data_IF_022132551435
#
_entry.id   IF_022132551435
#
_cell.length_a   1.000
_cell.length_b   1.000
_cell.length_c   1.000
_cell.angle_alpha   90.00
_cell.angle_beta   90.00
_cell.angle_gamma   90.00
#
_symmetry.space_group_name_H-M   'P 1'
#
loop_
_entity.id
_entity.type
_entity.pdbx_description
1 polymer ?
#
# COMPACT_ATOMS: atom_id res chain seq x y z
N UNK A 1 -8.46 -7.61 -14.06
CA UNK A 1 -8.32 -6.57 -13.08
C UNK A 1 -8.54 -7.56 -11.74
N UNK A 2 -7.74 -7.15 -10.85
CA UNK A 2 -7.74 -8.61 -9.74
C UNK A 2 -8.84 -7.84 -9.24
N UNK A 3 -9.99 -8.65 -8.69
CA UNK A 3 -11.43 -8.87 -7.64
C UNK A 3 -10.68 -8.19 -6.47
N UNK A 4 -11.70 -7.19 -5.39
CA UNK A 4 -11.22 -7.25 -4.36
C UNK A 4 -11.00 -8.35 -3.08
N UNK A 5 -11.99 -9.32 -3.76
CA UNK A 5 -11.97 -10.60 -3.10
C UNK A 5 -10.94 -11.66 -3.66
N UNK A 6 -9.68 -11.18 -4.09
CA UNK A 6 -8.60 -11.74 -3.85
C UNK A 6 -7.55 -11.58 -3.23
N UNK A 7 -7.41 -10.37 -2.46
CA UNK A 7 -6.90 -10.02 -1.56
C UNK A 7 -6.73 -10.58 -0.12
N UNK A 8 -6.05 -10.62 0.52
CA UNK A 8 -6.09 -11.88 1.65
C UNK A 8 -6.20 -10.62 2.86
N UNK A 9 -6.78 -11.05 3.96
CA UNK A 9 -7.06 -9.78 4.86
C UNK A 9 -5.63 -9.24 5.76
N UNK A 10 -4.23 -9.69 5.25
CA UNK A 10 -3.20 -8.76 5.68
C UNK A 10 -2.67 -8.28 4.57
N UNK A 11 -3.16 -8.22 3.01
CA UNK A 11 -3.18 -7.14 1.92
C UNK A 11 -4.33 -6.05 2.00
N UNK A 12 -5.26 -6.61 2.55
CA UNK A 12 -6.48 -5.25 2.94
C UNK A 12 -5.61 -4.55 4.27
N UNK A 13 -5.54 -4.97 5.35
CA UNK A 13 -4.99 -4.40 6.13
C UNK A 13 -3.87 -3.08 5.58
N UNK A 14 -2.64 -4.13 4.90
CA UNK A 14 -1.55 -2.86 4.29
C UNK A 14 -2.44 -1.88 3.69
N UNK A 15 -3.42 -2.44 2.49
CA UNK A 15 -4.31 -1.10 2.07
C UNK A 15 -4.51 0.27 2.87
N UNK A 16 -5.17 -0.29 3.91
CA UNK A 16 -5.94 0.50 4.85
C UNK A 16 -4.99 1.41 6.14
N UNK A 17 -3.67 0.44 6.10
CA UNK A 17 -2.41 0.96 7.14
C UNK A 17 -1.68 2.12 5.74
N UNK A 18 -1.89 2.01 4.34
CA UNK A 18 -0.68 2.93 3.98
C UNK A 18 -1.75 4.27 3.39
N UNK A 19 -3.23 4.30 3.59
CA UNK A 19 -3.92 5.81 2.98
C UNK A 19 -4.19 6.32 4.28
N UNK A 20 -3.14 7.44 3.78
CA UNK A 20 -2.27 8.38 4.23
C UNK A 20 -3.53 9.51 4.07
N UNK A 21 -5.14 9.13 3.56
CA UNK A 21 -5.82 10.30 3.53
C UNK A 21 -5.52 11.63 2.81
N UNK A 22 -4.02 11.58 1.31
CA UNK A 22 -3.78 12.45 0.92
C UNK A 22 -4.23 11.67 -0.79
N UNK A 23 -4.21 12.34 -1.77
CA UNK A 23 -4.07 12.06 -3.41
C UNK A 23 -2.91 11.60 -3.66
N UNK A 24 -2.61 10.80 -4.22
CA UNK A 24 -1.54 10.38 -5.04
C UNK A 24 -0.11 10.61 -5.12
N UNK A 25 -0.64 11.98 -5.82
CA UNK A 25 0.44 12.46 -5.59
C UNK A 25 0.91 13.75 -4.79
N UNK A 26 -0.22 13.49 -3.75
CA UNK A 26 0.42 14.17 -2.65
C UNK A 26 1.32 13.61 -1.43
N UNK A 27 0.96 11.90 -1.20
CA UNK A 27 0.92 11.32 -0.45
C UNK A 27 2.65 10.95 -0.74
N UNK A 28 3.31 10.98 0.69
CA UNK A 28 4.24 10.68 0.55
C UNK A 28 5.10 9.48 1.46
N UNK A 29 3.63 8.56 1.49
CA UNK A 29 3.84 6.87 1.68
C UNK A 29 3.87 7.03 3.32
N UNK A 30 4.19 5.72 3.78
CA UNK A 30 5.10 5.17 4.97
C UNK A 30 6.41 4.48 4.83
N UNK A 31 7.13 4.79 5.76
CA UNK A 31 8.67 4.07 6.04
C UNK A 31 8.29 2.74 6.39
N UNK A 32 9.20 1.73 5.58
CA UNK A 32 9.22 0.02 6.09
C UNK A 32 9.36 0.06 7.29
N UNK A 33 10.31 0.59 8.15
CA UNK A 33 10.05 0.78 9.89
C UNK A 33 9.59 0.70 10.24
N UNK A 34 7.59 1.57 10.08
CA UNK A 34 6.96 1.81 11.00
C UNK A 34 5.84 0.98 10.72
N UNK A 35 6.16 -0.29 9.77
CA UNK A 35 5.54 -1.19 9.51
C UNK A 35 5.64 -2.47 10.33
N UNK A 36 4.89 -3.42 10.24
CA UNK A 36 4.86 -4.62 10.96
C UNK A 36 5.60 -5.48 9.80
N UNK A 37 6.40 -6.81 10.17
CA UNK A 37 6.67 -7.71 8.92
C UNK A 37 5.72 -8.51 8.04
N UNK A 38 4.74 -8.49 8.73
CA UNK A 38 3.23 -9.32 7.82
C UNK A 38 2.64 -8.26 6.83
N UNK A 39 2.40 -6.80 7.26
CA UNK A 39 2.20 -5.83 6.82
C UNK A 39 3.31 -5.42 5.47
N UNK A 40 4.58 -5.42 6.03
CA UNK A 40 5.52 -5.35 4.76
C UNK A 40 5.88 -6.18 3.75
N UNK A 41 5.45 -7.76 4.31
CA UNK A 41 5.66 -8.56 3.07
C UNK A 41 4.32 -8.36 2.35
N UNK A 42 3.51 -8.24 2.61
CA UNK A 42 2.06 -7.78 2.18
C UNK A 42 2.12 -6.90 1.13
N UNK A 43 2.53 -5.61 1.63
CA UNK A 43 3.32 -4.37 0.91
C UNK A 43 3.96 -4.22 -0.39
N UNK A 44 5.17 -5.41 -0.14
CA UNK A 44 5.60 -5.88 -1.69
C UNK A 44 4.89 -7.21 -2.19
N UNK A 45 4.17 -7.89 -1.69
CA UNK A 45 2.99 -8.55 -2.86
C UNK A 45 2.04 -7.80 -3.83
N UNK A 46 1.76 -6.74 -2.41
CA UNK A 46 0.65 -6.00 -3.49
C UNK A 46 1.53 -4.68 -4.70
N UNK A 47 2.88 -4.89 -4.73
CA UNK A 47 3.64 -3.44 -5.03
C UNK A 47 3.86 -4.58 -6.87
N UNK A 48 4.02 -5.60 -6.50
CA UNK A 48 4.05 -6.92 -7.68
C UNK A 48 2.60 -6.94 -8.49
N UNK A 49 1.79 -6.32 -7.49
CA UNK A 49 0.16 -6.34 -8.13
C UNK A 49 0.25 -4.97 -8.63
N UNK A 50 0.91 -4.01 -8.84
CA UNK A 50 0.81 -2.76 -9.13
C UNK A 50 -0.71 -1.73 -8.23
N UNK A 51 -0.60 -2.11 -7.05
CA UNK A 51 -1.27 -1.55 -5.85
C UNK A 51 -0.36 -0.79 -5.23
N UNK A 52 0.50 -1.20 -5.09
CA UNK A 52 1.52 -0.04 -4.18
C UNK A 52 3.05 0.20 -4.84
N UNK A 53 3.35 1.10 -4.65
CA UNK A 53 4.64 1.49 -5.14
C UNK A 53 5.49 1.59 -3.67
N UNK A 54 6.98 1.01 -3.97
CA UNK A 54 8.05 1.10 -3.54
C UNK A 54 8.76 2.37 -3.96
N UNK A 55 9.31 2.88 -2.75
CA UNK A 55 10.57 3.83 -3.62
C UNK A 55 11.91 3.99 -2.41
N UNK A 56 12.40 4.13 -2.61
CA UNK A 56 14.21 4.44 -1.70
C UNK A 56 14.02 6.05 -1.43
N UNK A 57 13.73 6.48 0.05
CA UNK A 57 14.12 7.33 0.71
C UNK A 57 15.25 7.74 0.95
N UNK A 58 15.59 9.03 1.95
CA UNK A 58 16.89 9.15 2.69
C UNK A 58 17.44 8.08 3.30
N UNK A 59 18.36 8.40 3.14
CA UNK A 59 19.57 7.05 4.04
C UNK A 59 19.41 5.36 3.54
N UNK A 60 18.61 5.46 2.91
CA UNK A 60 18.50 4.16 2.31
C UNK A 60 16.74 3.71 2.64
N UNK A 61 16.51 4.06 3.58
CA UNK A 61 15.18 3.66 3.65
C UNK A 61 14.01 3.52 3.06
N UNK A 62 13.06 2.55 2.83
CA UNK A 62 12.22 2.12 2.18
C UNK A 62 10.83 2.45 2.20
N UNK A 63 9.95 2.98 1.54
CA UNK A 63 8.92 3.69 1.77
C UNK A 63 7.71 3.31 0.88
N UNK A 64 6.70 2.78 1.21
CA UNK A 64 5.66 2.55 0.28
C UNK A 64 4.18 3.22 0.41
N UNK A 65 3.75 3.66 -0.74
CA UNK A 65 2.69 4.27 -0.68
C UNK A 65 1.65 3.76 -1.30
N UNK A 66 0.58 4.57 -1.60
CA UNK A 66 -0.87 3.55 -2.59
C UNK A 66 -0.56 4.17 -4.15
N UNK A 67 -0.74 3.06 -5.13
CA UNK A 67 -0.78 4.08 -6.35
C UNK A 67 -2.25 4.52 -6.55
N UNK A 68 -2.24 5.54 -7.63
CA UNK A 68 -4.18 5.42 -7.65
C UNK A 68 -5.07 4.58 -7.97
N UNK A 69 -4.34 3.52 -8.62
CA UNK A 69 -5.05 2.20 -8.48
C UNK A 69 -5.45 1.06 -7.33
N UNK A 70 -4.51 1.29 -6.51
CA UNK A 70 -4.30 1.11 -4.90
C UNK A 70 -5.26 1.49 -3.99
N UNK A 71 -5.47 2.89 -4.18
CA UNK A 71 -6.56 3.97 -3.63
C UNK A 71 -8.18 3.14 -4.04
N UNK A 72 -8.41 3.02 -5.44
CA UNK A 72 -9.67 2.88 -6.17
C UNK A 72 -9.67 1.85 -5.25
N UNK A 73 -8.90 0.47 -5.18
CA UNK A 73 -9.30 -1.00 -4.43
C UNK A 73 -9.80 -0.36 -3.11
N UNK A 74 -8.61 0.68 -2.44
CA UNK A 74 -9.76 0.62 -1.20
C UNK A 74 -10.57 1.23 -0.92
N UNK A 75 -11.30 1.86 -1.76
CA UNK A 75 -12.49 3.24 -1.25
C UNK A 75 -13.64 1.98 -1.67
N UNK A 76 -13.12 0.95 -2.86
CA UNK A 76 -14.16 0.00 -3.50
C UNK A 76 -14.50 -0.87 -2.09
N UNK A 77 -13.59 -1.13 -1.25
CA UNK A 77 -13.38 -2.19 -0.06
C UNK A 77 -14.26 -1.38 0.94
N UNK A 78 -14.57 0.04 1.18
CA UNK A 78 -15.08 0.56 2.22
C UNK A 78 -16.62 0.89 2.09
N UNK A 79 -17.24 0.32 0.72
CA UNK A 79 -18.55 0.17 0.51
C UNK A 79 -19.23 -1.24 0.85
#
# INVERSE_FOLDING_TARGET
MPHLSKLTPIQIRALVRLDDGHGHMDSVGQEAEQLSDAVLVACYELSRMGLVEASSGWRGTVWFRLTARGRTIREVGRT
#
